data_IF_032695844755
#
_entry.id   IF_032695844755
#
_cell.length_a   1.000
_cell.length_b   1.000
_cell.length_c   1.000
_cell.angle_alpha   90.00
_cell.angle_beta   90.00
_cell.angle_gamma   90.00
#
_symmetry.space_group_name_H-M   'P 1'
#
loop_
_entity.id
_entity.type
_entity.pdbx_description
1 polymer ?
#
# COMPACT_ATOMS: atom_id res chain seq x y z
N UNK A 1 55.10 -63.64 50.69
CA UNK A 1 56.83 -63.71 51.49
C UNK A 1 57.23 -61.85 50.99
N UNK A 2 57.98 -61.30 50.78
CA UNK A 2 58.76 -60.07 50.43
C UNK A 2 57.59 -58.80 50.15
N UNK A 3 57.06 -58.42 51.30
CA UNK A 3 57.30 -56.70 51.65
C UNK A 3 58.39 -56.20 50.92
N UNK A 4 58.81 -54.81 50.72
CA UNK A 4 59.46 -53.96 50.84
C UNK A 4 59.52 -52.27 50.11
N UNK A 5 58.13 -51.51 50.76
CA UNK A 5 58.20 -50.59 51.25
C UNK A 5 58.53 -49.20 50.60
N UNK A 6 58.06 -48.15 51.18
CA UNK A 6 58.77 -46.56 51.70
C UNK A 6 58.13 -45.84 49.80
N UNK A 7 57.88 -45.00 49.68
CA UNK A 7 57.51 -43.99 51.04
C UNK A 7 56.72 -42.48 50.35
N UNK A 8 55.82 -41.96 51.24
CA UNK A 8 55.43 -40.27 50.79
C UNK A 8 55.14 -40.08 49.57
N UNK A 9 54.01 -39.33 49.94
CA UNK A 9 54.06 -37.77 50.67
C UNK A 9 52.99 -36.87 49.88
N UNK A 10 52.03 -36.29 50.75
CA UNK A 10 51.14 -35.69 49.26
C UNK A 10 51.42 -34.57 49.01
N UNK A 11 51.22 -34.07 47.52
CA UNK A 11 51.38 -33.19 46.67
C UNK A 11 49.98 -32.95 46.47
N UNK A 12 49.55 -31.46 46.22
CA UNK A 12 48.09 -31.16 45.93
C UNK A 12 48.65 -30.92 44.10
N UNK A 13 48.19 -31.61 43.42
CA UNK A 13 48.32 -31.07 41.67
C UNK A 13 47.15 -30.54 41.54
N UNK A 14 46.55 -29.70 41.44
CA UNK A 14 45.16 -28.86 40.73
C UNK A 14 45.68 -28.99 38.92
N UNK A 15 44.83 -29.79 38.69
CA UNK A 15 44.88 -30.20 37.32
C UNK A 15 44.08 -29.16 36.41
N UNK A 16 44.26 -28.27 35.41
CA UNK A 16 43.57 -27.25 34.98
C UNK A 16 42.70 -27.57 33.96
N UNK A 17 41.38 -27.56 34.43
CA UNK A 17 39.79 -27.63 33.55
C UNK A 17 39.89 -26.63 32.55
N UNK A 18 40.52 -27.28 31.67
CA UNK A 18 40.39 -26.85 29.97
C UNK A 18 40.52 -28.28 29.45
N UNK A 19 40.05 -29.04 28.59
CA UNK A 19 39.72 -28.60 27.30
C UNK A 19 38.34 -28.92 26.64
N UNK A 20 36.91 -28.73 27.40
CA UNK A 20 35.52 -29.07 26.68
C UNK A 20 34.99 -27.80 26.92
N UNK A 21 35.64 -26.61 26.97
CA UNK A 21 34.19 -25.88 26.37
C UNK A 21 34.16 -26.20 24.94
N UNK A 22 32.93 -26.30 24.32
CA UNK A 22 32.23 -27.03 23.29
C UNK A 22 32.22 -25.99 22.11
N UNK A 23 33.81 -26.21 21.44
CA UNK A 23 33.49 -25.37 19.63
C UNK A 23 32.69 -26.98 19.35
N UNK A 24 31.08 -26.65 19.33
CA UNK A 24 30.16 -26.81 18.58
C UNK A 24 30.74 -25.92 17.44
N UNK A 25 31.17 -26.60 16.27
CA UNK A 25 30.98 -25.90 15.09
C UNK A 25 29.89 -25.26 14.85
N UNK A 26 29.79 -23.81 15.23
CA UNK A 26 28.08 -23.12 15.37
C UNK A 26 28.71 -22.86 13.28
N UNK A 27 28.37 -23.71 12.91
CA UNK A 27 27.84 -23.30 11.11
C UNK A 27 27.12 -21.94 11.06
N UNK A 28 28.14 -20.90 10.68
CA UNK A 28 28.20 -19.69 11.01
C UNK A 28 27.08 -19.00 10.34
N UNK A 29 25.72 -19.38 10.92
CA UNK A 29 24.62 -19.17 10.21
C UNK A 29 24.53 -17.52 10.39
N UNK A 30 25.21 -16.79 11.41
CA UNK A 30 25.32 -14.96 11.00
C UNK A 30 25.75 -14.98 9.51
N UNK A 31 27.11 -16.11 9.23
CA UNK A 31 27.22 -15.25 7.80
C UNK A 31 26.46 -15.79 6.74
N UNK A 32 26.14 -16.62 6.87
CA UNK A 32 24.75 -17.16 5.71
C UNK A 32 23.68 -15.76 5.80
N UNK A 33 23.35 -15.76 6.95
CA UNK A 33 22.02 -14.82 7.21
C UNK A 33 22.98 -13.11 6.58
N UNK A 34 24.26 -13.00 6.81
CA UNK A 34 24.53 -11.53 6.11
C UNK A 34 25.03 -11.84 4.97
N UNK A 35 25.12 -12.73 4.11
CA UNK A 35 25.46 -13.03 2.92
C UNK A 35 23.80 -12.99 2.07
N UNK A 36 22.90 -14.07 2.39
CA UNK A 36 21.79 -13.62 1.78
C UNK A 36 21.13 -12.37 2.22
N UNK A 37 21.20 -11.92 3.32
CA UNK A 37 20.56 -10.11 3.57
C UNK A 37 21.92 -9.05 2.01
N UNK A 38 22.74 -9.34 2.09
CA UNK A 38 23.80 -8.68 1.64
C UNK A 38 23.22 -9.12 -0.14
N UNK A 39 22.86 -10.07 -0.46
CA UNK A 39 22.41 -10.61 -2.04
C UNK A 39 20.81 -9.77 -2.30
N UNK A 40 20.21 -9.75 -0.77
CA UNK A 40 18.73 -9.06 -1.31
C UNK A 40 18.72 -8.06 -1.19
N UNK A 41 20.30 -7.23 -0.85
CA UNK A 41 19.98 -5.61 -0.74
C UNK A 41 20.44 -5.55 -2.36
N UNK A 42 21.90 -5.74 -2.43
CA UNK A 42 22.22 -5.81 -3.83
C UNK A 42 20.98 -5.88 -5.35
N UNK A 43 20.33 -7.04 -4.39
CA UNK A 43 19.00 -7.43 -5.71
C UNK A 43 18.40 -6.06 -5.57
N UNK A 44 18.15 -5.33 -4.77
CA UNK A 44 16.68 -4.52 -4.24
C UNK A 44 17.75 -3.33 -5.26
N UNK A 45 19.04 -2.61 -4.54
CA UNK A 45 20.09 -1.82 -5.12
C UNK A 45 19.81 -1.85 -6.56
N UNK A 46 19.84 -2.66 -7.25
CA UNK A 46 20.06 -3.30 -8.80
C UNK A 46 19.03 -3.01 -9.34
N UNK A 47 17.76 -3.11 -8.66
CA UNK A 47 16.09 -2.98 -9.23
C UNK A 47 16.07 -1.58 -9.19
N UNK A 48 16.60 -0.63 -8.25
CA UNK A 48 16.29 0.79 -8.31
C UNK A 48 16.93 1.40 -8.96
N UNK A 49 18.38 1.00 -9.52
CA UNK A 49 19.40 1.55 -10.03
C UNK A 49 19.11 1.01 -11.68
N UNK A 50 18.41 0.01 -11.93
CA UNK A 50 18.47 -0.34 -13.22
C UNK A 50 16.96 0.05 -14.39
N UNK A 51 16.26 1.29 -13.71
CA UNK A 51 15.31 1.90 -13.81
C UNK A 51 16.15 3.51 -14.84
N UNK A 52 17.13 3.42 -15.82
CA UNK A 52 17.16 4.97 -16.22
C UNK A 52 17.04 4.54 -18.07
N UNK A 53 16.67 5.31 -18.72
CA UNK A 53 16.77 6.11 -19.83
C UNK A 53 16.43 5.32 -21.09
N UNK A 54 14.71 4.90 -21.18
CA UNK A 54 14.18 4.65 -22.30
C UNK A 54 13.61 5.86 -22.99
N UNK A 55 14.48 7.42 -23.64
CA UNK A 55 14.27 8.10 -24.42
C UNK A 55 13.09 7.68 -24.93
N UNK A 56 11.53 8.03 -24.82
CA UNK A 56 10.61 7.99 -26.17
C UNK A 56 10.27 9.72 -25.91
N UNK A 57 11.04 10.26 -26.58
CA UNK A 57 10.05 11.59 -26.89
C UNK A 57 8.98 10.77 -27.59
N UNK A 58 7.75 11.68 -27.19
CA UNK A 58 6.51 11.59 -27.62
C UNK A 58 6.38 12.74 -28.37
N UNK A 59 7.13 13.31 -29.65
CA UNK A 59 6.55 14.01 -30.59
C UNK A 59 5.55 14.80 -30.14
N UNK A 60 5.32 16.10 -29.10
CA UNK A 60 4.34 17.21 -29.14
C UNK A 60 4.54 17.48 -30.74
N UNK A 61 3.10 16.82 -31.61
CA UNK A 61 2.73 17.60 -32.78
C UNK A 61 2.37 19.58 -32.18
N UNK A 62 3.06 19.96 -32.75
CA UNK A 62 2.40 21.34 -33.28
C UNK A 62 1.37 21.55 -34.27
N UNK A 63 0.66 22.29 -34.30
CA UNK A 63 -0.12 22.48 -35.61
C UNK A 63 0.85 24.09 -36.08
N UNK A 64 1.27 24.27 -37.21
CA UNK A 64 2.68 24.75 -37.77
C UNK A 64 1.64 26.47 -37.16
N UNK A 65 2.73 27.44 -38.33
CA UNK A 65 2.59 28.92 -38.28
C UNK A 65 1.97 29.60 -39.41
N UNK A 66 0.78 29.99 -39.55
CA UNK A 66 0.99 31.43 -40.74
C UNK A 66 0.28 32.88 -40.68
N UNK A 67 1.52 33.19 -40.55
CA UNK A 67 1.34 34.64 -41.05
C UNK A 67 0.87 35.95 -40.76
N UNK A 68 1.55 36.65 -39.91
CA UNK A 68 0.52 38.45 -39.80
C UNK A 68 0.32 39.06 -41.28
N UNK A 69 -1.35 39.49 -41.07
CA UNK A 69 -1.25 40.80 -41.92
C UNK A 69 -2.82 41.16 -40.83
N UNK A 70 -1.85 42.30 -40.22
CA UNK A 70 -2.80 43.79 -39.96
C UNK A 70 -2.87 44.32 -41.00
N UNK A 71 -4.39 45.38 -41.23
CA UNK A 71 -4.17 46.31 -40.54
C UNK A 71 -5.09 46.99 -39.73
N UNK A 72 -4.89 47.65 -39.05
CA UNK A 72 -5.71 49.13 -37.94
C UNK A 72 -7.33 48.71 -38.23
N UNK A 73 -8.08 49.05 -37.67
CA UNK A 73 -9.57 50.30 -37.26
C UNK A 73 -9.89 50.03 -36.13
N UNK A 74 -9.65 51.13 -34.76
CA UNK A 74 -10.39 50.86 -33.70
C UNK A 74 -11.95 51.19 -34.12
N UNK A 75 -12.82 50.49 -33.68
CA UNK A 75 -14.21 51.01 -33.57
C UNK A 75 -14.95 50.37 -32.10
N UNK A 76 -15.24 51.20 -31.46
CA UNK A 76 -16.22 50.69 -30.71
C UNK A 76 -17.55 49.84 -30.87
N UNK A 77 -17.94 48.63 -30.55
CA UNK A 77 -19.25 48.36 -30.70
C UNK A 77 -19.54 47.25 -29.64
N UNK A 78 -20.71 48.13 -29.24
CA UNK A 78 -21.49 47.18 -27.91
C UNK A 78 -21.86 46.48 -28.63
N UNK A 79 -22.04 45.07 -28.12
CA UNK A 79 -23.09 44.03 -28.57
C UNK A 79 -24.47 44.32 -28.46
N UNK A 80 -25.16 43.61 -29.38
CA UNK A 80 -26.82 43.67 -29.53
C UNK A 80 -27.23 42.85 -28.29
N UNK A 81 -28.50 42.95 -27.72
CA UNK A 81 -29.24 41.90 -26.98
C UNK A 81 -29.84 40.72 -27.29
N UNK A 82 -29.36 39.62 -27.07
CA UNK A 82 -29.94 38.34 -27.35
C UNK A 82 -30.92 38.05 -27.04
N UNK A 83 -32.80 37.46 -27.73
CA UNK A 83 -33.46 37.19 -27.05
C UNK A 83 -33.51 36.22 -26.09
N UNK A 84 -34.65 36.69 -24.32
CA UNK A 84 -34.66 36.51 -23.26
C UNK A 84 -35.26 34.75 -24.04
N UNK A 85 -34.83 33.58 -23.70
CA UNK A 85 -34.75 31.94 -24.02
C UNK A 85 -34.03 31.33 -24.57
N UNK A 86 -33.19 30.88 -23.59
CA UNK A 86 -32.29 30.06 -23.87
C UNK A 86 -32.02 29.64 -21.73
N UNK A 87 -32.46 28.44 -21.74
CA UNK A 87 -32.48 27.78 -20.67
C UNK A 87 -30.80 27.01 -20.76
N UNK A 88 -30.45 27.03 -19.65
CA UNK A 88 -28.87 26.95 -19.66
C UNK A 88 -29.08 25.23 -19.32
N UNK A 89 -29.58 24.72 -20.89
CA UNK A 89 -29.48 23.23 -20.61
C UNK A 89 -27.54 22.94 -20.63
N UNK A 90 -26.93 22.60 -19.17
CA UNK A 90 -25.92 22.23 -18.95
C UNK A 90 -25.32 21.25 -19.91
N UNK A 91 -24.80 22.20 -21.38
CA UNK A 91 -23.79 21.52 -22.47
C UNK A 91 -22.24 20.76 -21.46
N UNK A 92 -22.51 19.52 -21.11
CA UNK A 92 -20.92 19.17 -21.80
C UNK A 92 -19.81 19.38 -20.71
N UNK A 93 -20.01 19.18 -19.26
CA UNK A 93 -18.77 18.64 -18.68
C UNK A 93 -18.39 17.20 -19.00
N UNK A 94 -17.24 16.38 -19.89
CA UNK A 94 -16.62 15.72 -20.00
C UNK A 94 -17.42 14.64 -18.76
N UNK A 95 -18.08 13.45 -18.69
CA UNK A 95 -18.53 12.66 -17.55
C UNK A 95 -17.10 12.33 -16.73
N UNK A 96 -16.83 12.61 -15.27
CA UNK A 96 -16.00 12.19 -14.42
C UNK A 96 -15.89 11.00 -15.00
N UNK A 97 -14.24 10.26 -14.73
CA UNK A 97 -14.43 8.75 -15.25
C UNK A 97 -14.89 8.21 -14.06
N UNK A 98 -15.67 7.31 -14.80
CA UNK A 98 -16.36 6.29 -14.33
C UNK A 98 -15.51 5.21 -13.48
N UNK A 99 -15.74 4.80 -12.43
CA UNK A 99 -14.99 4.17 -11.29
C UNK A 99 -15.13 2.37 -12.02
N UNK A 100 -14.60 1.59 -12.75
CA UNK A 100 -15.28 0.56 -13.23
C UNK A 100 -14.91 -0.51 -11.85
N UNK A 101 -16.33 -1.15 -11.51
CA UNK A 101 -16.16 -2.22 -10.70
C UNK A 101 -16.98 -3.73 -11.30
N UNK A 102 -16.05 -4.79 -10.91
CA UNK A 102 -15.88 -5.89 -11.54
C UNK A 102 -16.00 -6.99 -10.00
N UNK A 103 -17.45 -7.45 -10.56
CA UNK A 103 -18.52 -8.41 -9.09
C UNK A 103 -18.40 -9.58 -9.51
N UNK A 104 -17.39 -10.95 -9.17
CA UNK A 104 -17.93 -12.40 -9.57
C UNK A 104 -19.04 -12.51 -9.25
N UNK A 105 -19.61 -13.46 -10.53
CA UNK A 105 -20.74 -13.71 -10.82
C UNK A 105 -21.78 -14.59 -9.53
N UNK A 106 -23.02 -14.83 -9.34
CA UNK A 106 -23.48 -15.67 -8.24
C UNK A 106 -23.20 -16.85 -8.26
N UNK A 107 -22.94 -17.44 -9.54
CA UNK A 107 -22.73 -18.90 -9.46
C UNK A 107 -21.20 -19.31 -9.47
N UNK A 108 -20.40 -18.21 -9.03
CA UNK A 108 -18.71 -18.94 -8.75
C UNK A 108 -18.97 -19.17 -7.64
N UNK A 109 -17.12 -19.84 -7.32
CA UNK A 109 -17.23 -19.75 -5.95
C UNK A 109 -17.35 -19.02 -4.69
N UNK A 110 -16.93 -17.60 -5.14
CA UNK A 110 -16.26 -16.23 -4.42
C UNK A 110 -18.18 -15.88 -4.90
N UNK A 111 -18.90 -15.72 -5.71
CA UNK A 111 -20.24 -14.96 -5.62
C UNK A 111 -20.92 -15.77 -4.69
N UNK A 112 -20.91 -17.49 -4.13
CA UNK A 112 -21.51 -17.86 -3.42
C UNK A 112 -20.94 -17.60 -1.73
N UNK A 113 -19.99 -17.25 -1.68
CA UNK A 113 -19.16 -16.76 -0.43
C UNK A 113 -19.86 -15.55 -0.18
N UNK A 114 -20.10 -14.80 -1.63
CA UNK A 114 -20.45 -13.17 -0.81
C UNK A 114 -21.86 -13.37 -0.74
N UNK A 115 -22.76 -13.82 -0.89
CA UNK A 115 -24.10 -14.41 -0.69
C UNK A 115 -24.34 -15.08 0.97
N UNK A 116 -23.46 -15.88 1.08
CA UNK A 116 -23.26 -16.15 2.68
C UNK A 116 -22.73 -14.80 3.01
N UNK A 117 -21.78 -14.07 3.17
CA UNK A 117 -21.51 -12.77 3.75
C UNK A 117 -22.66 -11.54 3.80
N UNK A 118 -23.62 -11.94 2.85
CA UNK A 118 -25.26 -10.96 3.08
C UNK A 118 -25.37 -11.70 4.05
N UNK A 119 -25.72 -12.55 4.57
CA UNK A 119 -26.65 -13.61 5.77
C UNK A 119 -26.14 -12.89 7.17
N UNK A 120 -24.73 -12.23 7.68
CA UNK A 120 -24.77 -12.15 8.70
C UNK A 120 -23.83 -10.66 8.83
N UNK A 121 -23.75 -10.08 7.31
CA UNK A 121 -23.48 -8.68 7.29
C UNK A 121 -24.53 -7.67 6.78
N UNK A 122 -25.42 -6.76 7.81
CA UNK A 122 -26.76 -6.14 7.30
C UNK A 122 -26.11 -5.26 6.23
N UNK A 123 -27.25 -4.99 5.56
CA UNK A 123 -26.87 -4.18 3.99
C UNK A 123 -25.72 -4.38 3.58
N UNK A 124 -25.59 -5.43 3.74
CA UNK A 124 -24.01 -5.82 3.07
C UNK A 124 -24.59 -6.31 1.09
N UNK A 125 -24.30 -5.67 0.17
CA UNK A 125 -24.13 -5.97 -0.89
C UNK A 125 -22.94 -5.48 -1.98
N UNK A 126 -22.48 -6.74 -2.72
CA UNK A 126 -20.97 -6.38 -3.60
C UNK A 126 -20.68 -5.39 -4.16
N UNK A 127 -21.41 -4.44 -4.65
CA UNK A 127 -21.68 -3.17 -4.97
C UNK A 127 -21.74 -2.05 -4.60
N UNK A 128 -22.06 -2.10 -2.95
CA UNK A 128 -21.91 -1.42 -1.98
C UNK A 128 -20.86 -1.08 -1.25
N UNK A 129 -20.51 -2.94 -1.43
CA UNK A 129 -19.06 -2.67 -0.39
C UNK A 129 -17.93 -1.77 -1.89
N UNK A 130 -17.98 -1.94 -2.62
CA UNK A 130 -17.06 -1.63 -3.72
C UNK A 130 -16.90 -0.19 -3.87
N UNK A 131 -18.21 0.57 -3.54
CA UNK A 131 -18.26 1.57 -3.19
C UNK A 131 -17.90 2.43 -1.57
N UNK A 132 -17.71 0.85 -0.48
CA UNK A 132 -17.18 1.49 0.26
C UNK A 132 -15.59 1.22 0.34
N UNK A 133 -15.84 0.16 -0.05
CA UNK A 133 -13.90 0.43 0.10
C UNK A 133 -12.84 1.29 -1.18
N UNK A 134 -13.96 2.00 -1.91
CA UNK A 134 -13.40 3.42 -3.12
C UNK A 134 -13.25 3.98 -1.79
N UNK A 135 -14.44 4.49 -1.26
CA UNK A 135 -14.26 5.41 -0.24
C UNK A 135 -13.13 5.15 0.96
N UNK A 136 -12.91 4.66 1.64
CA UNK A 136 -12.04 3.96 2.28
C UNK A 136 -10.60 4.26 1.73
N UNK A 137 -10.46 3.74 0.59
CA UNK A 137 -9.26 4.19 -0.34
C UNK A 137 -8.95 5.02 -0.69
N UNK A 138 -9.71 6.21 -1.39
CA UNK A 138 -9.83 7.65 -0.97
C UNK A 138 -9.16 8.68 -0.11
N UNK A 139 -9.26 7.57 1.53
CA UNK A 139 -9.39 8.22 2.73
C UNK A 139 -7.88 7.89 2.90
N UNK A 140 -7.68 6.99 3.40
CA UNK A 140 -6.61 6.00 4.21
C UNK A 140 -5.11 6.45 3.07
N UNK A 141 -5.68 6.61 2.06
CA UNK A 141 -4.10 6.77 1.43
C UNK A 141 -3.20 8.40 1.63
N UNK A 142 -4.14 9.22 1.43
CA UNK A 142 -3.86 10.24 2.07
C UNK A 142 -3.56 10.62 3.75
N UNK A 143 -3.93 10.26 3.92
CA UNK A 143 -3.89 10.35 5.52
C UNK A 143 -2.61 9.38 6.14
N UNK A 144 -2.38 8.53 5.72
CA UNK A 144 -1.02 7.44 5.33
C UNK A 144 0.35 8.66 4.82
N UNK A 145 0.04 9.61 4.34
CA UNK A 145 0.81 9.75 3.71
C UNK A 145 1.24 10.94 4.59
N UNK A 146 0.33 11.83 4.96
CA UNK A 146 0.35 12.98 5.90
C UNK A 146 0.79 12.43 7.42
N UNK A 147 1.02 10.75 7.79
CA UNK A 147 0.61 10.99 8.96
C UNK A 147 -0.73 11.09 9.83
N UNK A 148 -1.78 11.12 9.32
CA UNK A 148 -2.79 11.25 10.14
C UNK A 148 -3.57 10.22 10.94
N UNK A 149 -2.95 10.05 12.14
CA UNK A 149 -3.60 8.42 12.76
C UNK A 149 -4.68 8.58 12.77
N UNK A 150 -5.49 9.64 13.66
CA UNK A 150 -6.80 9.86 13.92
C UNK A 150 -7.48 9.94 12.88
N UNK A 151 -7.25 10.44 11.38
CA UNK A 151 -8.00 9.84 10.30
C UNK A 151 -7.77 8.17 9.89
N UNK A 152 -6.85 7.61 10.41
CA UNK A 152 -6.73 6.10 9.95
C UNK A 152 -8.03 4.79 11.01
N UNK A 153 -8.04 6.35 12.39
CA UNK A 153 -8.57 5.11 13.51
C UNK A 153 -9.87 4.88 12.59
N UNK A 154 -10.39 3.34 13.29
CA UNK A 154 -11.75 2.57 13.15
C UNK A 154 -11.42 2.86 11.27
N UNK A 155 -10.73 2.83 10.38
CA UNK A 155 -10.36 2.25 8.92
C UNK A 155 -9.79 0.95 8.93
N UNK A 156 -9.12 1.04 10.14
CA UNK A 156 -8.28 -0.04 10.00
C UNK A 156 -8.46 -1.19 11.17
N UNK A 157 -8.37 -2.62 10.73
CA UNK A 157 -7.88 -3.27 12.10
C UNK A 157 -6.91 -3.13 12.70
N UNK A 158 -7.03 -3.83 13.73
CA UNK A 158 -5.95 -3.26 15.52
C UNK A 158 -4.84 -3.73 14.77
N UNK A 159 -4.39 -4.51 14.27
CA UNK A 159 -3.59 -4.89 13.96
C UNK A 159 -2.80 -4.27 13.00
N UNK A 160 -3.53 -3.98 11.20
CA UNK A 160 -3.03 -3.04 10.73
C UNK A 160 -3.09 -1.56 11.06
N UNK A 161 -4.20 -1.00 12.45
CA UNK A 161 -3.78 0.59 12.71
C UNK A 161 -2.38 0.28 13.32
N UNK A 162 -2.08 -0.66 14.26
CA UNK A 162 -0.89 -0.49 14.77
C UNK A 162 0.50 -0.58 14.01
N UNK A 163 0.27 -1.62 13.18
CA UNK A 163 1.34 -1.95 11.66
C UNK A 163 1.35 -0.07 11.43
N UNK A 164 0.37 0.25 10.71
CA UNK A 164 0.34 1.58 10.29
C UNK A 164 1.05 2.81 10.97
N UNK A 165 0.74 2.83 12.62
CA UNK A 165 1.07 3.68 13.11
C UNK A 165 2.85 3.74 13.57
N UNK A 166 3.28 2.19 13.70
CA UNK A 166 4.75 2.08 13.57
C UNK A 166 5.72 2.27 12.57
N UNK A 167 4.31 2.32 11.06
CA UNK A 167 5.46 2.90 9.92
C UNK A 167 5.66 4.82 9.92
N UNK A 168 4.65 5.35 10.46
CA UNK A 168 4.50 6.32 10.42
C UNK A 168 5.66 7.24 11.43
N UNK A 169 5.53 6.35 12.52
CA UNK A 169 6.10 7.16 13.97
C UNK A 169 7.80 6.90 13.12
N UNK A 170 8.57 5.70 12.65
CA UNK A 170 9.63 5.26 11.89
C UNK A 170 10.15 6.37 10.49
N UNK A 171 9.76 6.38 10.21
CA UNK A 171 9.12 7.43 9.09
C UNK A 171 9.95 9.23 9.26
N UNK A 172 8.79 9.57 10.21
CA UNK A 172 8.71 10.72 11.51
C UNK A 172 10.56 11.04 12.15
N UNK A 173 10.56 9.49 12.64
CA UNK A 173 11.90 9.57 13.18
C UNK A 173 13.19 9.71 12.46
N UNK A 174 12.90 8.92 10.91
CA UNK A 174 13.80 9.30 10.19
C UNK A 174 14.43 10.83 9.48
N UNK A 175 12.99 11.61 9.83
CA UNK A 175 13.10 12.93 9.21
C UNK A 175 12.46 12.83 7.44
N UNK A 176 12.12 12.35 7.36
CA UNK A 176 11.55 11.71 5.90
C UNK A 176 9.80 12.44 5.85
N UNK A 177 9.84 12.74 4.70
CA UNK A 177 8.08 13.05 3.86
C UNK A 177 7.84 12.14 2.58
N UNK A 178 6.66 11.69 3.22
CA UNK A 178 6.12 11.35 2.62
C UNK A 178 4.74 11.92 1.48
N UNK A 179 4.74 12.11 0.30
CA UNK A 179 3.64 12.40 -0.46
C UNK A 179 2.89 11.42 -1.42
N UNK A 180 1.49 11.46 -0.99
CA UNK A 180 0.49 10.75 -2.02
C UNK A 180 -0.39 11.29 -2.52
N UNK A 181 -0.83 11.83 -3.83
CA UNK A 181 -1.49 12.10 -4.77
C UNK A 181 -2.10 11.34 -5.36
N UNK A 182 -3.67 11.07 -4.69
CA UNK A 182 -4.18 10.41 -5.32
C UNK A 182 -5.15 10.47 -6.98
N UNK A 183 -4.87 10.48 -7.55
CA UNK A 183 -5.35 11.61 -9.23
C UNK A 183 -6.47 11.19 -9.57
N UNK A 184 -6.51 9.52 -9.60
CA UNK A 184 -8.11 8.81 -10.19
C UNK A 184 -8.05 7.33 -9.35
N UNK A 185 -8.96 6.77 -9.56
CA UNK A 185 -9.04 5.48 -9.54
C UNK A 185 -9.74 4.88 -10.73
N UNK A 186 -9.53 3.82 -11.14
CA UNK A 186 -10.01 3.51 -12.93
C UNK A 186 -10.64 2.22 -12.14
N UNK A 187 -10.16 0.97 -11.47
CA UNK A 187 -11.12 0.11 -11.46
C UNK A 187 -11.09 -0.74 -9.62
N UNK A 188 -11.77 -1.00 -9.26
CA UNK A 188 -12.56 -2.09 -8.28
C UNK A 188 -12.67 -3.44 -8.87
N UNK A 189 -11.77 -4.77 -8.63
CA UNK A 189 -12.51 -5.95 -8.48
C UNK A 189 -12.23 -6.48 -7.00
N UNK A 190 -13.29 -7.36 -6.88
CA UNK A 190 -13.38 -8.76 -6.17
C UNK A 190 -12.68 -9.81 -6.40
N UNK A 191 -11.48 -10.24 -6.01
CA UNK A 191 -10.64 -10.91 -6.21
C UNK A 191 -11.01 -12.52 -5.77
N UNK A 192 -11.14 -12.21 -4.23
CA UNK A 192 -11.70 -13.40 -3.02
C UNK A 192 -12.31 -13.14 -2.04
N UNK A 193 -13.20 -14.24 -1.50
CA UNK A 193 -14.11 -13.43 -0.12
C UNK A 193 -14.01 -14.83 0.66
N UNK A 194 -13.84 -14.61 1.88
CA UNK A 194 -13.47 -15.93 2.50
C UNK A 194 -14.40 -15.93 3.93
N UNK A 195 -15.42 -16.33 4.59
CA UNK A 195 -15.69 -16.59 6.03
C UNK A 195 -15.05 -17.42 6.93
N UNK A 196 -14.85 -16.83 8.01
CA UNK A 196 -13.99 -17.79 8.93
C UNK A 196 -14.98 -17.56 10.27
N UNK A 197 -15.06 -18.43 11.30
CA UNK A 197 -15.68 -17.95 12.98
C UNK A 197 -14.68 -18.45 13.49
N UNK A 198 -14.57 -17.16 15.04
CA UNK A 198 -13.58 -17.28 16.01
C UNK A 198 -14.01 -17.24 17.14
N UNK A 199 -13.87 -17.54 17.90
CA UNK A 199 -14.43 -17.96 19.53
C UNK A 199 -14.43 -16.23 20.07
N UNK A 200 -13.21 -15.83 20.15
CA UNK A 200 -13.18 -14.29 20.39
C UNK A 200 -14.07 -13.10 18.92
N UNK A 201 -14.29 -13.57 17.75
CA UNK A 201 -14.48 -12.34 17.37
C UNK A 201 -15.97 -12.68 16.67
N UNK A 202 -16.44 -13.68 16.78
CA UNK A 202 -17.55 -14.42 15.62
C UNK A 202 -17.40 -14.68 14.81
N UNK A 203 -18.47 -14.40 13.79
CA UNK A 203 -18.14 -14.87 12.26
C UNK A 203 -17.42 -13.16 12.04
N UNK A 204 -16.40 -13.74 10.73
CA UNK A 204 -15.50 -12.61 10.19
C UNK A 204 -15.77 -12.95 8.94
N UNK A 205 -15.93 -12.10 8.38
CA UNK A 205 -15.98 -12.65 6.84
C UNK A 205 -14.99 -11.24 6.08
N UNK A 206 -14.41 -11.97 5.20
CA UNK A 206 -12.60 -10.82 4.57
C UNK A 206 -13.05 -11.14 2.89
N UNK A 207 -13.08 -9.63 2.28
CA UNK A 207 -13.06 -9.84 0.84
C UNK A 207 -11.94 -9.09 0.48
N UNK A 208 -10.98 -10.13 -0.46
CA UNK A 208 -10.27 -9.29 -0.90
C UNK A 208 -10.26 -8.34 -2.71
N UNK A 209 -9.55 -7.34 -2.45
CA UNK A 209 -10.01 -6.58 -3.67
C UNK A 209 -8.88 -6.00 -4.47
N UNK A 210 -8.91 -6.08 -5.53
CA UNK A 210 -7.92 -5.64 -6.02
C UNK A 210 -8.10 -3.90 -6.66
N UNK A 211 -7.52 -2.90 -6.57
CA UNK A 211 -7.77 -1.29 -7.13
C UNK A 211 -6.58 -0.98 -8.02
N UNK A 212 -6.91 -0.67 -9.42
CA UNK A 212 -6.25 -0.04 -9.77
C UNK A 212 -6.37 1.59 -10.49
N UNK A 213 -5.03 1.83 -9.35
CA UNK A 213 -5.22 3.54 -9.33
C UNK A 213 -4.23 4.73 -10.15
N UNK A 214 -4.48 5.90 -10.18
CA UNK A 214 -3.27 6.98 -10.71
C UNK A 214 -3.29 7.50 -9.37
N UNK A 215 -1.69 7.86 -9.37
CA UNK A 215 -0.94 8.26 -8.24
C UNK A 215 -0.03 9.05 -8.22
N UNK A 216 0.46 9.99 -7.53
CA UNK A 216 1.72 10.60 -7.09
C UNK A 216 1.87 9.97 -5.95
N UNK A 217 3.59 9.39 -6.06
CA UNK A 217 3.90 8.99 -4.82
C UNK A 217 5.55 9.13 -4.94
N UNK A 218 5.75 9.86 -3.74
CA UNK A 218 6.93 10.68 -3.20
C UNK A 218 7.34 10.60 -1.99
N UNK A 219 8.63 9.82 -1.31
CA UNK A 219 9.44 10.02 -0.33
C UNK A 219 10.76 10.60 -0.48
N UNK A 220 10.68 11.50 0.49
CA UNK A 220 11.41 12.50 0.60
C UNK A 220 12.71 12.85 1.52
N UNK A 221 13.87 12.80 1.82
CA UNK A 221 14.45 12.97 2.85
C UNK A 221 14.32 14.39 3.65
N UNK A 222 15.28 14.37 4.76
CA UNK A 222 15.04 15.68 5.38
C UNK A 222 15.55 16.85 4.84
N UNK A 223 15.71 16.93 3.79
CA UNK A 223 16.59 17.90 3.17
C UNK A 223 15.77 18.07 1.72
N UNK A 224 14.74 17.09 1.43
CA UNK A 224 13.93 17.30 0.21
C UNK A 224 14.30 16.80 -0.44
N UNK A 225 15.68 15.59 -0.65
CA UNK A 225 15.95 14.85 -1.81
C UNK A 225 15.05 13.84 -2.01
N UNK A 226 14.69 13.54 -3.12
CA UNK A 226 13.81 12.10 -3.01
C UNK A 226 14.59 10.67 -2.74
N UNK A 227 14.12 10.08 -1.87
CA UNK A 227 14.60 8.72 -1.31
C UNK A 227 13.91 7.61 -2.53
N UNK A 228 12.70 7.65 -2.80
CA UNK A 228 12.10 6.41 -3.35
C UNK A 228 10.76 7.45 -3.66
N UNK A 229 10.09 6.44 -5.16
CA UNK A 229 8.86 7.07 -5.70
C UNK A 229 9.00 7.83 -6.90
N UNK A 230 7.96 8.62 -7.17
CA UNK A 230 8.32 9.54 -9.20
C UNK A 230 6.62 10.49 -8.61
N UNK A 231 7.33 11.78 -9.20
CA UNK A 231 6.76 12.87 -9.22
C UNK A 231 5.45 12.71 -10.17
N UNK A 232 5.98 11.89 -11.11
CA UNK A 232 4.86 11.75 -12.14
C UNK A 232 3.70 10.88 -11.97
N UNK A 233 2.51 11.18 -12.67
CA UNK A 233 1.64 10.26 -12.78
C UNK A 233 1.54 9.20 -12.67
N UNK A 234 1.58 8.13 -11.72
CA UNK A 234 1.53 6.71 -12.40
C UNK A 234 0.51 5.54 -11.91
N UNK A 235 0.56 4.62 -12.85
CA UNK A 235 -0.83 3.23 -12.49
C UNK A 235 -0.06 2.23 -11.21
N UNK A 236 -0.65 2.45 -10.42
CA UNK A 236 -0.70 1.30 -9.20
C UNK A 236 -1.77 0.29 -9.13
N UNK A 237 -1.26 -0.91 -9.33
CA UNK A 237 -1.99 -2.21 -8.41
C UNK A 237 -1.80 -2.55 -7.27
N UNK A 238 -2.72 -2.58 -6.35
CA UNK A 238 -3.15 -2.79 -4.72
C UNK A 238 -3.67 -3.80 -4.60
N UNK A 239 -3.52 -4.63 -4.21
CA UNK A 239 -4.29 -6.02 -3.83
C UNK A 239 -4.71 -5.61 -1.90
N UNK A 240 -5.69 -5.36 -1.57
CA UNK A 240 -6.58 -4.85 0.21
C UNK A 240 -7.26 -6.04 0.61
N UNK A 241 -7.15 -6.15 1.27
CA UNK A 241 -7.83 -7.40 2.15
C UNK A 241 -9.00 -6.29 3.44
N UNK A 242 -10.15 -6.51 2.88
CA UNK A 242 -10.96 -5.65 3.78
C UNK A 242 -11.84 -7.08 4.67
N UNK A 243 -12.19 -6.87 5.92
CA UNK A 243 -12.98 -7.55 7.01
C UNK A 243 -13.92 -6.76 7.71
N UNK A 244 -14.98 -7.69 7.89
CA UNK A 244 -16.51 -7.34 8.49
C UNK A 244 -15.91 -7.91 10.16
N UNK A 245 -16.31 -8.15 10.73
CA UNK A 245 -16.41 -8.83 12.22
C UNK A 245 -17.89 -8.41 12.90
N UNK A 246 -18.70 -9.52 13.06
CA UNK A 246 -19.92 -9.34 13.91
C UNK A 246 -19.97 -8.88 15.22
N UNK A 247 -18.69 -9.02 15.68
CA UNK A 247 -18.23 -8.79 17.24
C UNK A 247 -17.63 -7.36 17.45
N UNK A 248 -17.63 -6.67 16.82
CA UNK A 248 -16.83 -5.17 16.27
C UNK A 248 -18.03 -4.42 16.05
N UNK A 249 -19.05 -3.17 16.68
CA UNK A 249 -19.40 -2.60 16.50
C UNK A 249 -19.33 -0.98 16.22
N UNK A 250 -19.17 -0.20 15.80
CA UNK A 250 -20.64 -0.39 14.52
C UNK A 250 -19.95 -1.03 12.84
N UNK A 251 -19.80 -2.13 13.02
CA UNK A 251 -20.76 -2.21 11.34
C UNK A 251 -19.52 -1.37 9.81
N UNK A 252 -18.78 -1.41 10.04
CA UNK A 252 -17.79 -0.92 9.05
C UNK A 252 -16.90 -1.66 8.93
N UNK A 253 -16.68 -2.15 7.26
CA UNK A 253 -15.52 -2.95 7.19
C UNK A 253 -14.24 -2.07 6.93
N UNK A 254 -13.61 -2.68 7.45
CA UNK A 254 -12.09 -2.22 8.31
C UNK A 254 -10.73 -3.19 7.18
N UNK A 255 -10.22 -2.29 7.20
CA UNK A 255 -8.50 -2.79 6.27
C UNK A 255 -7.77 -3.35 6.99
N UNK A 256 -7.45 -5.03 6.63
CA UNK A 256 -6.73 -5.86 7.36
C UNK A 256 -5.75 -6.02 6.69
N UNK A 257 -5.76 -5.94 5.77
CA UNK A 257 -3.99 -6.00 5.20
C UNK A 257 -3.88 -5.36 3.68
N UNK A 258 -2.56 -4.60 3.03
CA UNK A 258 -2.76 -4.16 1.86
C UNK A 258 -1.03 -4.79 0.94
N UNK A 259 -1.34 -4.58 0.20
CA UNK A 259 -0.04 -4.94 -0.54
C UNK A 259 -0.09 -4.95 -2.24
N UNK A 260 1.21 -4.36 -2.27
CA UNK A 260 1.02 -4.60 -3.60
C UNK A 260 0.87 -6.16 -5.05
N UNK A 261 0.04 -5.80 -6.13
CA UNK A 261 -0.29 -7.28 -6.88
C UNK A 261 1.15 -7.49 -7.38
#
# INVERSE_FOLDING_TARGET
MSETQTFMSSDKIHLPSGLMDSASAHFPWDIVVLAVLAVALGIRLYRVLGRRIGMQGVRQERPGPFSASAPDSRETRTPPPLPAGAQPNGEGAPPAPQVEYDIPAPATRVGTILGEIAQIAPGFTPSAFLKEAESAFRRIIPAFAVGDKPALAGLLTFETEEAFSQAIDARTEAGEVQRSDLRGIDSLAILDAFLTSSEAEGRIARIEVRIVSRQINLLSDRNGDPIQGTEAVTEFHDLWLFEYATSVSPSNWRLAASRPA
#
